data_IF_205486275386
#
_entry.id   IF_205486275386
#
_cell.length_a   1.000
_cell.length_b   1.000
_cell.length_c   1.000
_cell.angle_alpha   90.00
_cell.angle_beta   90.00
_cell.angle_gamma   90.00
#
_symmetry.space_group_name_H-M   'P 1'
#
loop_
_entity.id
_entity.type
_entity.pdbx_description
1 polymer ?
#
# COMPACT_ATOMS: atom_id res chain seq x y z
N UNK A 1 29.58 -12.80 91.50
CA UNK A 1 29.47 -12.54 90.12
C UNK A 1 29.14 -13.45 89.21
N UNK A 2 28.73 -14.92 89.95
CA UNK A 2 28.36 -15.98 88.81
C UNK A 2 27.03 -16.13 88.80
N UNK A 3 25.94 -15.69 89.13
CA UNK A 3 24.58 -15.92 88.95
C UNK A 3 24.09 -14.50 87.74
N UNK A 4 25.23 -13.47 87.61
CA UNK A 4 24.73 -12.37 86.74
C UNK A 4 25.08 -13.01 85.03
N UNK A 5 26.14 -13.65 85.31
CA UNK A 5 26.54 -14.32 84.31
C UNK A 5 25.90 -15.48 83.35
N UNK A 6 24.95 -16.37 84.39
CA UNK A 6 24.00 -17.33 84.11
C UNK A 6 22.66 -16.63 83.50
N UNK A 7 22.57 -15.75 84.32
CA UNK A 7 21.06 -15.02 83.34
C UNK A 7 21.26 -14.36 82.30
N UNK A 8 22.34 -13.96 81.67
CA UNK A 8 22.83 -13.54 80.62
C UNK A 8 22.97 -14.10 79.57
N UNK A 9 23.24 -15.51 79.80
CA UNK A 9 23.55 -16.48 79.04
C UNK A 9 22.14 -17.43 78.59
N UNK A 10 21.34 -17.03 79.56
CA UNK A 10 19.69 -17.65 79.17
C UNK A 10 18.99 -16.75 78.32
N UNK A 11 19.11 -15.47 78.67
CA UNK A 11 18.58 -14.52 77.53
C UNK A 11 19.41 -14.36 76.48
N UNK A 12 20.30 -15.06 76.29
CA UNK A 12 20.88 -15.24 74.13
C UNK A 12 20.55 -16.17 73.88
N UNK A 13 20.26 -17.31 74.80
CA UNK A 13 19.10 -18.52 74.26
C UNK A 13 17.88 -18.23 73.86
N UNK A 14 17.17 -17.50 74.43
CA UNK A 14 15.26 -17.44 74.08
C UNK A 14 15.41 -16.44 73.23
N UNK A 15 16.59 -15.93 72.46
CA UNK A 15 16.31 -15.19 70.83
C UNK A 15 17.02 -15.91 69.92
N UNK A 16 17.20 -17.14 69.99
CA UNK A 16 17.70 -17.85 68.78
C UNK A 16 16.20 -18.77 68.59
N UNK A 17 15.13 -18.88 69.18
CA UNK A 17 13.90 -19.73 68.66
C UNK A 17 12.90 -19.00 67.78
N UNK A 18 13.04 -17.38 67.81
CA UNK A 18 12.23 -16.58 66.95
C UNK A 18 12.63 -16.31 65.76
N UNK A 19 13.70 -16.43 64.67
CA UNK A 19 13.60 -16.17 63.42
C UNK A 19 13.93 -17.44 62.98
N UNK A 20 12.12 -18.29 62.35
CA UNK A 20 11.93 -18.61 61.24
C UNK A 20 11.12 -18.09 60.23
N UNK A 21 12.08 -16.78 59.46
CA UNK A 21 11.25 -15.97 58.19
C UNK A 21 11.16 -17.49 57.41
N UNK A 22 9.97 -17.77 57.02
CA UNK A 22 9.61 -18.54 56.06
C UNK A 22 9.11 -17.58 54.60
N UNK A 23 10.68 -17.49 53.99
CA UNK A 23 10.76 -16.88 52.39
C UNK A 23 9.77 -17.90 51.31
N UNK A 24 8.54 -17.77 51.48
CA UNK A 24 7.98 -18.72 49.77
C UNK A 24 8.38 -18.30 48.86
N UNK A 25 9.40 -18.59 47.66
CA UNK A 25 9.50 -17.70 46.32
C UNK A 25 8.32 -18.20 46.03
N UNK A 26 8.46 -16.37 45.00
CA UNK A 26 7.27 -15.77 44.12
C UNK A 26 6.79 -16.77 42.87
N UNK A 27 6.05 -17.94 42.92
CA UNK A 27 5.80 -18.63 42.24
C UNK A 27 5.45 -18.06 40.45
N UNK A 28 6.18 -18.02 39.52
CA UNK A 28 6.74 -17.44 38.42
C UNK A 28 4.72 -18.06 37.61
N UNK A 29 4.36 -17.07 36.92
CA UNK A 29 3.05 -17.16 36.02
C UNK A 29 3.67 -18.66 35.08
N UNK A 30 2.99 -19.32 35.16
CA UNK A 30 2.51 -20.56 33.95
C UNK A 30 2.23 -20.23 32.83
N UNK A 31 2.83 -19.86 31.98
CA UNK A 31 2.61 -19.16 29.88
C UNK A 31 2.46 -20.36 29.66
N UNK A 32 2.25 -20.08 28.29
CA UNK A 32 2.54 -20.82 27.07
C UNK A 32 2.41 -19.83 25.72
N UNK A 33 3.69 -20.19 25.33
CA UNK A 33 3.56 -18.94 24.02
C UNK A 33 3.51 -19.60 22.69
N UNK A 34 2.65 -19.51 22.21
CA UNK A 34 2.31 -20.32 20.32
C UNK A 34 2.68 -18.99 19.50
N UNK A 35 3.71 -19.57 19.04
CA UNK A 35 3.98 -19.11 17.29
C UNK A 35 3.11 -19.17 16.24
N UNK A 36 2.60 -18.72 15.50
CA UNK A 36 1.18 -19.12 14.63
C UNK A 36 1.36 -18.25 13.28
N UNK A 37 2.07 -18.71 12.36
CA UNK A 37 2.36 -18.23 10.60
C UNK A 37 0.74 -18.44 10.18
N UNK A 38 -0.24 -17.61 9.65
CA UNK A 38 -1.40 -18.01 8.27
C UNK A 38 -0.78 -17.54 6.99
N UNK A 39 -0.55 -18.11 6.04
CA UNK A 39 -0.66 -17.90 4.19
C UNK A 39 -2.38 -17.69 3.87
N UNK A 40 -2.60 -16.78 3.05
CA UNK A 40 -3.93 -16.63 2.28
C UNK A 40 -3.66 -16.45 1.08
N UNK A 41 -4.24 -16.96 0.20
CA UNK A 41 -4.05 -16.96 -1.90
C UNK A 41 -5.35 -16.84 -2.05
N UNK A 42 -5.46 -16.08 -2.69
CA UNK A 42 -6.68 -15.65 -4.06
C UNK A 42 -6.31 -14.99 -5.28
N UNK A 43 -6.99 -15.81 -6.22
CA UNK A 43 -7.11 -15.05 -7.36
C UNK A 43 -7.75 -13.35 -7.70
N UNK A 44 -6.84 -12.98 -8.99
CA UNK A 44 -6.83 -11.59 -9.06
C UNK A 44 -8.21 -11.80 -9.44
N UNK A 45 -9.12 -10.64 -9.13
CA UNK A 45 -10.39 -10.59 -9.27
C UNK A 45 -10.52 -9.12 -10.27
N UNK A 46 -9.52 -8.61 -10.56
CA UNK A 46 -9.38 -6.91 -11.51
C UNK A 46 -8.48 -7.05 -12.30
N UNK A 47 -8.06 -6.73 -13.71
CA UNK A 47 -7.77 -6.45 -14.60
C UNK A 47 -7.98 -5.12 -14.93
N UNK A 48 -6.91 -4.02 -15.23
CA UNK A 48 -7.04 -2.86 -15.67
C UNK A 48 -5.95 -2.70 -17.12
N UNK A 49 -6.64 -1.67 -18.06
CA UNK A 49 -6.13 -1.39 -19.07
C UNK A 49 -6.35 0.00 -19.67
N UNK A 50 -4.75 0.73 -20.19
CA UNK A 50 -4.83 2.07 -20.47
C UNK A 50 -4.34 1.79 -21.98
N UNK A 51 -5.66 2.66 -22.71
CA UNK A 51 -5.45 2.60 -23.73
C UNK A 51 -5.25 4.41 -24.45
N UNK A 52 -4.35 4.22 -25.16
CA UNK A 52 -3.87 5.96 -25.63
C UNK A 52 -4.46 6.17 -27.09
N UNK A 53 -4.73 7.38 -27.26
CA UNK A 53 -5.02 7.34 -28.90
C UNK A 53 -3.77 8.74 -29.22
N UNK A 54 -2.57 8.91 -29.90
CA UNK A 54 -2.31 10.47 -30.14
C UNK A 54 -2.35 10.27 -31.85
N UNK A 55 -2.53 11.32 -32.05
CA UNK A 55 -2.82 12.12 -33.33
C UNK A 55 -1.90 13.63 -33.56
N UNK A 56 -1.82 13.90 -34.51
CA UNK A 56 -0.76 14.81 -34.82
C UNK A 56 -1.69 16.08 -36.24
N UNK A 57 -1.62 17.19 -36.12
CA UNK A 57 -1.77 17.99 -37.20
C UNK A 57 -1.72 19.31 -37.05
N UNK A 58 -1.44 20.23 -38.14
CA UNK A 58 -0.46 21.60 -37.87
C UNK A 58 -1.63 22.42 -37.17
N UNK A 59 -2.99 22.14 -37.14
CA UNK A 59 -4.11 22.84 -36.69
C UNK A 59 -4.68 22.24 -35.19
N UNK A 60 -4.33 22.92 -34.04
CA UNK A 60 -4.52 21.94 -32.73
C UNK A 60 -5.84 21.32 -33.07
N UNK A 61 -6.79 22.47 -32.99
CA UNK A 61 -8.25 21.48 -33.22
C UNK A 61 -8.58 20.47 -34.51
N UNK A 62 -7.58 20.17 -35.31
CA UNK A 62 -7.85 19.25 -36.55
C UNK A 62 -7.64 18.32 -35.46
N UNK A 63 -6.31 18.18 -34.79
CA UNK A 63 -5.14 16.99 -34.13
C UNK A 63 -6.68 16.72 -32.87
N UNK A 64 -7.30 17.72 -32.47
CA UNK A 64 -8.29 17.65 -31.29
C UNK A 64 -9.53 16.83 -32.02
N UNK A 65 -9.92 16.88 -32.69
CA UNK A 65 -11.20 16.67 -33.95
C UNK A 65 -11.20 15.04 -34.16
N UNK A 66 -9.82 14.67 -34.43
CA UNK A 66 -9.56 13.68 -35.29
C UNK A 66 -9.07 12.38 -33.66
N UNK A 67 -8.43 13.24 -33.21
CA UNK A 67 -8.50 12.13 -31.95
C UNK A 67 -10.10 12.29 -31.08
N UNK A 68 -10.89 12.50 -30.79
CA UNK A 68 -11.79 12.52 -30.23
C UNK A 68 -12.67 11.37 -31.14
N UNK A 69 -12.86 11.69 -32.37
CA UNK A 69 -13.35 10.33 -32.95
C UNK A 69 -12.54 9.49 -33.21
N UNK A 70 -11.25 9.41 -33.59
CA UNK A 70 -10.32 7.73 -33.31
C UNK A 70 -10.75 7.43 -31.47
N UNK A 71 -10.87 8.01 -30.67
CA UNK A 71 -11.32 7.63 -29.26
C UNK A 71 -12.52 7.39 -29.22
N UNK A 72 -13.36 7.79 -29.85
CA UNK A 72 -15.37 7.56 -29.91
C UNK A 72 -14.92 5.86 -30.51
N UNK A 73 -14.51 5.73 -31.18
CA UNK A 73 -14.55 4.34 -31.96
C UNK A 73 -14.05 3.06 -31.30
N UNK A 74 -12.90 4.12 -30.30
CA UNK A 74 -12.03 3.20 -29.77
C UNK A 74 -12.90 2.19 -28.34
N UNK A 75 -13.50 3.49 -27.42
CA UNK A 75 -14.72 3.29 -26.37
C UNK A 75 -15.44 2.21 -26.92
N UNK A 76 -16.41 2.59 -28.48
CA UNK A 76 -17.20 2.02 -28.70
C UNK A 76 -16.85 0.37 -29.08
N UNK A 77 -15.53 -0.08 -29.32
CA UNK A 77 -14.94 -1.12 -30.01
C UNK A 77 -14.94 -2.23 -28.16
N UNK A 78 -14.67 -1.12 -27.26
CA UNK A 78 -14.57 -2.03 -25.89
C UNK A 78 -15.93 -2.26 -25.03
N UNK A 79 -16.98 -1.38 -25.68
CA UNK A 79 -18.16 -1.37 -24.92
C UNK A 79 -18.84 -2.74 -25.86
N UNK A 80 -18.44 -2.90 -27.20
CA UNK A 80 -18.88 -3.94 -28.00
C UNK A 80 -18.42 -5.57 -27.51
N UNK A 81 -17.14 -4.91 -27.13
CA UNK A 81 -16.40 -6.29 -26.16
C UNK A 81 -17.02 -6.79 -25.05
N UNK A 82 -17.65 -6.20 -24.29
CA UNK A 82 -18.88 -6.40 -23.35
C UNK A 82 -17.63 -5.26 -22.21
N UNK A 83 -17.57 -5.18 -22.24
CA UNK A 83 -17.09 -4.19 -20.65
C UNK A 83 -17.98 -2.93 -20.96
N UNK A 84 -18.60 -2.47 -19.47
CA UNK A 84 -19.81 -1.70 -19.52
C UNK A 84 -19.37 -0.17 -19.57
N UNK A 85 -19.89 0.76 -19.74
CA UNK A 85 -19.11 2.08 -20.01
C UNK A 85 -19.03 2.60 -18.63
N UNK A 86 -19.31 2.21 -17.81
CA UNK A 86 -18.81 2.85 -16.42
C UNK A 86 -17.54 2.27 -16.07
N UNK A 87 -17.15 1.27 -16.40
CA UNK A 87 -15.91 0.77 -16.36
C UNK A 87 -14.88 1.42 -16.78
N UNK A 88 -15.20 2.31 -18.11
CA UNK A 88 -14.01 2.66 -19.20
C UNK A 88 -14.32 4.33 -18.58
N UNK A 89 -13.20 4.85 -17.95
CA UNK A 89 -12.87 6.44 -17.33
C UNK A 89 -11.67 7.17 -18.57
N UNK A 90 -11.45 8.05 -18.54
CA UNK A 90 -10.67 9.50 -19.41
C UNK A 90 -9.85 9.59 -18.37
N UNK A 91 -8.71 8.85 -18.03
CA UNK A 91 -7.83 9.25 -17.34
C UNK A 91 -6.40 10.51 -17.96
N UNK A 92 -6.14 10.49 -18.96
CA UNK A 92 -5.33 11.68 -19.42
C UNK A 92 -5.75 12.65 -20.98
N UNK A 93 -5.52 13.73 -20.94
CA UNK A 93 -5.80 14.48 -21.71
C UNK A 93 -4.84 15.45 -22.15
N UNK A 94 -4.07 15.74 -23.12
CA UNK A 94 -2.79 16.57 -23.67
C UNK A 94 -2.93 17.12 -25.07
N UNK A 95 -2.70 18.45 -25.03
CA UNK A 95 -2.86 18.88 -26.15
C UNK A 95 -1.02 19.90 -26.48
N UNK A 96 -0.43 19.52 -27.30
CA UNK A 96 1.02 19.90 -26.73
C UNK A 96 1.68 20.14 -28.39
N UNK A 97 2.35 21.72 -28.60
CA UNK A 97 3.32 21.76 -30.23
C UNK A 97 4.02 21.25 -30.15
N UNK A 98 4.94 20.38 -30.85
CA UNK A 98 6.06 20.14 -30.96
C UNK A 98 6.90 20.36 -31.91
N UNK A 99 7.85 21.43 -31.15
CA UNK A 99 8.54 22.30 -31.93
C UNK A 99 10.25 21.39 -31.80
N UNK A 100 10.62 21.61 -33.21
CA UNK A 100 12.25 20.94 -32.94
C UNK A 100 13.08 22.15 -33.00
N UNK A 101 14.21 21.60 -32.13
CA UNK A 101 15.72 22.49 -32.11
C UNK A 101 16.27 22.21 -33.25
N UNK A 102 16.66 23.43 -34.04
CA UNK A 102 18.28 22.72 -35.06
C UNK A 102 18.73 24.16 -35.15
N UNK A 103 20.07 23.90 -35.08
CA UNK A 103 21.31 24.75 -35.62
C UNK A 103 20.71 26.23 -34.79
N UNK A 104 20.11 25.90 -33.21
CA UNK A 104 20.15 27.14 -32.58
C UNK A 104 18.97 27.77 -32.80
N UNK A 105 17.67 27.47 -33.39
CA UNK A 105 16.27 28.13 -34.04
C UNK A 105 15.72 26.80 -33.51
N UNK A 106 14.14 27.47 -33.10
CA UNK A 106 13.23 26.26 -32.68
C UNK A 106 12.59 26.69 -34.27
N UNK A 107 12.01 25.60 -34.88
CA UNK A 107 11.19 25.23 -35.69
C UNK A 107 9.80 24.59 -35.34
N UNK A 108 8.22 25.77 -35.83
CA UNK A 108 7.13 25.49 -34.80
C UNK A 108 6.95 23.94 -35.83
N UNK A 109 6.35 22.94 -35.08
CA UNK A 109 5.88 21.63 -35.53
C UNK A 109 4.56 21.23 -35.03
N UNK A 110 4.46 20.66 -35.74
CA UNK A 110 3.12 19.91 -35.36
C UNK A 110 2.40 20.17 -33.95
N UNK A 111 0.96 20.26 -33.64
CA UNK A 111 0.14 19.83 -32.59
C UNK A 111 0.24 18.27 -32.23
N UNK A 112 0.50 17.91 -31.32
CA UNK A 112 0.02 16.34 -30.86
C UNK A 112 -1.24 16.61 -29.70
N UNK A 113 -1.82 15.71 -29.86
CA UNK A 113 -3.04 15.47 -29.17
C UNK A 113 -3.11 14.29 -28.69
N UNK A 114 -3.12 14.05 -27.04
CA UNK A 114 -3.20 12.69 -26.59
C UNK A 114 -4.40 12.72 -25.60
N UNK A 115 -5.15 11.52 -26.22
CA UNK A 115 -6.01 10.94 -25.04
C UNK A 115 -5.89 9.28 -24.12
N UNK A 116 -5.92 9.36 -23.28
CA UNK A 116 -5.83 7.67 -22.52
C UNK A 116 -7.13 7.22 -22.34
N UNK A 117 -7.62 6.41 -21.78
CA UNK A 117 -8.88 5.60 -21.46
C UNK A 117 -8.24 4.53 -20.47
N UNK A 118 -8.73 4.53 -19.25
CA UNK A 118 -8.30 3.31 -18.68
C UNK A 118 -9.47 2.60 -18.50
N UNK A 119 -9.59 1.23 -18.88
CA UNK A 119 -10.35 0.04 -19.00
C UNK A 119 -10.49 -0.59 -17.32
N UNK A 120 -11.26 -0.92 -16.87
CA UNK A 120 -11.56 -1.40 -16.02
C UNK A 120 -12.23 -3.09 -16.08
N UNK A 121 -11.45 -3.96 -15.95
CA UNK A 121 -12.03 -5.66 -16.13
C UNK A 121 -12.34 -6.32 -14.59
N UNK A 122 -13.39 -6.37 -14.59
CA UNK A 122 -14.04 -6.97 -13.45
C UNK A 122 -14.24 -8.89 -13.45
N UNK A 123 -14.04 -9.33 -12.78
CA UNK A 123 -13.78 -10.73 -12.45
C UNK A 123 -13.51 -11.76 -13.53
N UNK A 124 -11.72 -11.24 -13.35
CA UNK A 124 -10.93 -11.87 -14.26
C UNK A 124 -10.59 -13.23 -14.57
N UNK A 125 -11.17 -13.68 -12.96
CA UNK A 125 -11.10 -15.62 -12.76
C UNK A 125 -12.42 -16.51 -13.66
#
# INVERSE_FOLDING_TARGET
MKKIFESMVLLIAACMLFSCTVNKPAEAPRTITVNGTGTVSAEPDQASIIVSVVTQEWVAKQAADENAAAMTKVRDAVIAAGIRADDITTTDYSIARQDTWSNGRSWPGKYQVRNSLNITIKNTS
#
